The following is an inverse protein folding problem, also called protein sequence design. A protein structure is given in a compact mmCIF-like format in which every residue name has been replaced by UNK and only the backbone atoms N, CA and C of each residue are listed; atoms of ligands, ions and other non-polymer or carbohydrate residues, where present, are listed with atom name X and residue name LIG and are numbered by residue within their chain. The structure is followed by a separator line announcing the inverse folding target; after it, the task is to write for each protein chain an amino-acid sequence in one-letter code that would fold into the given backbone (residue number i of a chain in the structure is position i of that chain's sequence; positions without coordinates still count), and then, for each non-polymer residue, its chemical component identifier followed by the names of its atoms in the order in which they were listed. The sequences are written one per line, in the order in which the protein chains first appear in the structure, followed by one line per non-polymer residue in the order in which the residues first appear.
data_IF_854700332468
#
_entry.id   IF_854700332468
#
_cell.length_a   1.000
_cell.length_b   1.000
_cell.length_c   1.000
_cell.angle_alpha   90.00
_cell.angle_beta   90.00
_cell.angle_gamma   90.00
#
_symmetry.space_group_name_H-M   'P 1'
#
loop_
_entity.id
_entity.type
_entity.pdbx_description
1 polymer ?
#
# COMPACT_ATOMS: atom_id res chain seq x y z
N UNK A 1 -14.17 -27.76 10.67
CA UNK A 1 -12.99 -28.32 10.12
C UNK A 1 -12.59 -26.65 10.01
N UNK A 2 -11.28 -25.94 10.22
CA UNK A 2 -10.64 -24.44 10.21
C UNK A 2 -10.46 -24.26 8.85
N UNK A 3 -11.16 -23.56 8.13
CA UNK A 3 -10.65 -23.08 6.59
C UNK A 3 -10.12 -21.71 6.81
N UNK A 4 -8.21 -21.51 6.32
CA UNK A 4 -8.55 -20.50 5.77
C UNK A 4 -7.89 -20.34 4.35
N UNK A 5 -8.48 -19.24 4.21
CA UNK A 5 -8.73 -18.70 2.83
C UNK A 5 -7.61 -17.35 2.82
N UNK A 6 -6.34 -17.47 1.41
CA UNK A 6 -6.04 -16.44 1.11
C UNK A 6 -6.41 -15.85 -0.15
N UNK A 7 -6.52 -14.48 0.42
CA UNK A 7 -6.75 -14.07 -1.06
C UNK A 7 -5.91 -12.04 -1.31
N UNK A 8 -5.59 -11.50 -2.43
CA UNK A 8 -4.65 -10.53 -2.43
C UNK A 8 -5.84 -9.81 -3.08
N UNK A 9 -6.73 -9.32 -2.68
CA UNK A 9 -7.73 -8.25 -2.67
C UNK A 9 -8.52 -7.89 -1.59
N UNK A 10 -9.24 -6.57 -1.83
CA UNK A 10 -9.60 -6.07 -0.69
C UNK A 10 -11.02 -6.72 0.20
N UNK A 11 -11.19 -8.11 -0.23
CA UNK A 11 -12.15 -8.80 -0.02
C UNK A 11 -13.68 -8.51 0.23
N UNK A 12 -13.96 -7.57 -0.68
CA UNK A 12 -15.26 -6.31 -0.44
C UNK A 12 -16.57 -7.15 -1.58
N UNK A 13 -16.36 -7.30 -2.66
CA UNK A 13 -17.16 -7.68 -3.74
C UNK A 13 -16.26 -9.34 -4.91
N UNK A 14 -16.12 -9.63 -3.78
CA UNK A 14 -15.06 -11.02 -4.18
C UNK A 14 -16.36 -12.01 -4.29
N UNK A 15 -17.33 -11.95 -5.08
CA UNK A 15 -18.57 -13.06 -5.39
C UNK A 15 -18.02 -14.19 -5.48
N UNK A 16 -17.20 -14.68 -5.71
CA UNK A 16 -16.70 -16.25 -5.86
C UNK A 16 -16.03 -17.05 -4.72
N UNK A 17 -14.68 -16.32 -4.05
CA UNK A 17 -14.99 -16.76 -2.95
C UNK A 17 -15.71 -16.01 -1.79
N UNK A 18 -16.86 -15.50 -1.63
CA UNK A 18 -17.29 -15.49 -0.91
C UNK A 18 -18.91 -16.74 -0.97
N UNK A 19 -18.78 -16.91 -2.22
CA UNK A 19 -20.12 -18.77 -2.43
C UNK A 19 -19.47 -19.71 -2.22
N UNK A 20 -17.87 -19.95 -2.16
CA UNK A 20 -17.16 -20.97 -1.89
C UNK A 20 -17.15 -20.65 -0.33
N UNK A 21 -16.59 -19.80 0.43
CA UNK A 21 -16.66 -19.90 1.78
C UNK A 21 -18.04 -20.16 2.41
N UNK A 22 -19.18 -19.35 1.95
CA UNK A 22 -20.65 -19.62 2.07
C UNK A 22 -20.71 -21.17 2.00
N UNK A 23 -20.70 -22.09 0.96
CA UNK A 23 -20.59 -23.36 0.87
C UNK A 23 -19.70 -24.37 2.08
N UNK A 24 -18.57 -23.93 2.41
CA UNK A 24 -17.97 -24.58 3.69
C UNK A 24 -18.82 -24.02 4.90
N UNK A 25 -19.29 -22.48 5.13
CA UNK A 25 -20.01 -23.03 6.42
C UNK A 25 -21.05 -23.27 6.30
N UNK A 26 -21.80 -23.44 5.29
CA UNK A 26 -23.44 -24.45 5.18
C UNK A 26 -23.01 -25.79 5.57
N UNK A 27 -21.76 -26.42 5.18
CA UNK A 27 -21.62 -27.69 5.34
C UNK A 27 -20.59 -27.80 6.90
N UNK A 28 -21.10 -27.16 7.61
CA UNK A 28 -20.66 -27.10 9.23
C UNK A 28 -18.84 -26.48 8.93
N UNK A 29 -18.27 -25.79 8.22
CA UNK A 29 -16.62 -25.43 8.72
C UNK A 29 -16.97 -24.10 9.03
N UNK A 30 -15.51 -23.72 9.47
CA UNK A 30 -15.67 -22.22 10.20
C UNK A 30 -14.57 -21.88 9.16
N UNK A 31 -14.66 -20.63 8.59
CA UNK A 31 -14.09 -19.77 7.54
C UNK A 31 -13.16 -18.70 7.92
N UNK A 32 -12.32 -18.63 7.58
CA UNK A 32 -11.63 -16.95 7.75
C UNK A 32 -10.72 -16.82 6.47
N UNK A 33 -10.79 -15.61 6.44
CA UNK A 33 -10.64 -15.42 4.64
C UNK A 33 -9.66 -13.96 5.25
N UNK A 34 -8.57 -14.05 4.81
CA UNK A 34 -7.34 -13.46 5.05
C UNK A 34 -6.99 -12.49 3.63
N UNK A 35 -7.10 -11.17 3.84
CA UNK A 35 -7.37 -10.39 2.94
C UNK A 35 -6.19 -9.04 2.93
N UNK A 36 -6.48 -8.12 2.01
CA UNK A 36 -5.81 -6.96 2.00
C UNK A 36 -6.67 -5.86 2.36
N UNK A 37 -5.93 -5.08 3.94
CA UNK A 37 -6.91 -4.14 4.32
C UNK A 37 -6.58 -2.72 2.96
N UNK A 38 -7.57 -1.93 3.16
CA UNK A 38 -7.76 -0.78 2.32
C UNK A 38 -8.58 0.50 3.46
N UNK A 39 -7.38 1.37 3.89
CA UNK A 39 -7.73 2.38 4.68
C UNK A 39 -8.81 3.19 4.25
N UNK A 40 -9.63 3.24 5.28
CA UNK A 40 -11.03 4.11 5.46
C UNK A 40 -11.86 3.63 4.35
N UNK A 41 -11.93 2.26 4.11
CA UNK A 41 -12.92 1.41 3.31
C UNK A 41 -12.74 0.27 4.32
N UNK A 42 -12.19 -0.77 4.28
CA UNK A 42 -12.33 -1.76 4.97
C UNK A 42 -12.16 -2.10 6.68
N UNK A 43 -12.73 -2.62 7.42
CA UNK A 43 -11.88 -2.88 8.89
C UNK A 43 -10.81 -3.87 8.88
N UNK A 44 -9.67 -3.79 9.75
CA UNK A 44 -8.76 -5.04 9.83
C UNK A 44 -9.48 -6.15 9.79
N UNK A 45 -10.45 -6.40 10.58
CA UNK A 45 -10.94 -7.52 11.48
C UNK A 45 -12.63 -7.64 11.11
N UNK A 46 -13.28 -8.50 10.92
CA UNK A 46 -14.85 -8.49 10.81
C UNK A 46 -15.39 -10.09 10.59
N UNK A 47 -16.59 -9.94 11.18
CA UNK A 47 -17.34 -11.30 10.99
C UNK A 47 -18.41 -10.49 10.10
N UNK A 48 -18.39 -11.35 8.77
CA UNK A 48 -19.51 -10.75 8.00
C UNK A 48 -21.23 -11.31 8.05
N UNK A 49 -21.84 -11.46 7.49
CA UNK A 49 -23.35 -11.43 7.77
C UNK A 49 -23.33 -12.79 7.50
N UNK A 50 -22.91 -13.35 6.91
CA UNK A 50 -22.90 -14.32 6.21
C UNK A 50 -21.64 -15.88 6.92
N UNK A 51 -21.72 -14.90 8.36
CA UNK A 51 -20.79 -15.89 9.36
C UNK A 51 -18.84 -16.15 8.66
N UNK A 52 -18.55 -14.99 7.54
CA UNK A 52 -17.23 -15.18 7.33
C UNK A 52 -16.25 -14.48 8.26
N UNK A 53 -15.54 -14.99 8.93
CA UNK A 53 -14.19 -14.08 9.79
C UNK A 53 -13.73 -13.88 8.67
N UNK A 54 -13.16 -12.30 8.56
CA UNK A 54 -11.96 -11.89 7.76
C UNK A 54 -10.86 -11.31 8.54
N UNK A 55 -9.68 -11.21 7.95
CA UNK A 55 -8.85 -10.61 8.66
C UNK A 55 -7.94 -10.13 7.63
N UNK A 56 -7.64 -9.00 7.36
CA UNK A 56 -6.69 -8.08 6.45
C UNK A 56 -5.67 -7.46 6.87
N UNK A 57 -4.77 -7.78 6.22
CA UNK A 57 -3.26 -7.19 6.49
C UNK A 57 -3.21 -5.75 5.65
N UNK A 58 -2.36 -4.97 6.57
CA UNK A 58 -2.28 -3.41 6.05
C UNK A 58 -0.99 -3.38 4.94
N UNK A 59 -1.36 -3.14 4.24
CA UNK A 59 0.13 -2.43 3.08
C UNK A 59 0.60 -1.39 3.69
N UNK A 60 2.01 -2.14 3.50
CA UNK A 60 3.20 -1.41 3.94
C UNK A 60 3.44 0.03 3.08
N UNK A 61 3.24 0.74 3.82
CA UNK A 61 3.46 2.62 3.15
C UNK A 61 4.88 3.23 3.96
N UNK A 62 5.80 2.12 3.36
CA UNK A 62 7.06 2.90 3.72
C UNK A 62 7.62 3.80 3.35
N UNK A 63 7.89 4.58 4.67
CA UNK A 63 7.79 6.01 4.41
C UNK A 63 7.46 7.40 4.17
N UNK A 64 6.50 6.88 2.74
CA UNK A 64 6.26 8.10 1.57
C UNK A 64 5.37 9.06 2.78
N UNK A 65 4.11 8.88 3.94
CA UNK A 65 3.65 9.93 4.47
C UNK A 65 4.23 10.37 5.34
N UNK A 66 5.72 10.02 6.20
CA UNK A 66 6.25 10.73 7.12
C UNK A 66 7.10 11.48 5.90
N UNK A 67 7.65 11.39 4.55
CA UNK A 67 8.29 12.08 4.07
C UNK A 67 7.41 13.50 3.46
N UNK A 68 6.19 13.19 2.79
CA UNK A 68 5.53 14.50 2.51
C UNK A 68 5.43 15.18 3.63
N UNK A 69 4.80 14.13 5.08
CA UNK A 69 5.07 15.54 6.06
C UNK A 69 6.16 16.01 6.62
N UNK A 70 7.24 15.73 6.03
CA UNK A 70 8.51 16.28 6.48
C UNK A 70 9.16 17.45 5.18
N UNK A 71 8.47 17.03 4.29
CA UNK A 71 8.81 18.15 2.85
C UNK A 71 7.47 19.33 3.02
N UNK A 72 6.42 18.64 3.65
CA UNK A 72 5.08 19.94 4.44
C UNK A 72 5.57 20.83 4.84
N UNK A 73 6.42 20.08 5.73
CA UNK A 73 6.97 21.33 7.04
C UNK A 73 8.15 22.24 6.82
N UNK A 74 9.03 21.37 5.51
CA UNK A 74 9.82 22.31 4.82
C UNK A 74 9.59 23.40 4.07
N UNK A 75 8.76 22.85 3.10
CA UNK A 75 7.77 23.94 2.50
C UNK A 75 7.16 24.91 3.41
N UNK A 76 6.65 25.11 4.17
CA UNK A 76 5.70 25.92 5.67
C UNK A 76 7.20 26.75 6.22
N UNK A 77 7.84 25.63 6.20
CA UNK A 77 8.92 27.23 6.99
C UNK A 77 9.95 28.40 6.28
N UNK A 78 9.84 27.69 4.76
CA UNK A 78 10.28 28.79 3.34
C UNK A 78 9.71 29.85 3.36
N UNK A 79 8.12 29.61 3.16
CA UNK A 79 7.00 30.26 2.65
C UNK A 79 7.03 31.35 3.86
N UNK A 80 6.84 31.15 5.01
CA UNK A 80 6.49 31.61 6.48
C UNK A 80 8.37 32.50 6.65
N UNK A 81 9.07 32.26 6.37
CA UNK A 81 10.63 32.67 5.97
C UNK A 81 10.58 33.79 4.85
N UNK A 82 10.00 33.93 4.29
CA UNK A 82 9.77 34.86 2.86
C UNK A 82 8.59 35.98 3.13
N UNK A 83 7.39 35.51 3.51
CA UNK A 83 6.74 36.12 4.46
C UNK A 83 6.60 37.23 5.18
N UNK A 84 7.35 36.84 6.51
CA UNK A 84 8.27 37.47 7.65
C UNK A 84 9.05 38.69 6.94
N UNK A 85 9.86 38.31 6.49
CA UNK A 85 11.30 39.45 5.19
C UNK A 85 10.57 40.04 4.54
N UNK A 86 9.72 39.82 3.58
CA UNK A 86 9.09 40.93 2.47
C UNK A 86 7.59 41.46 2.91
N UNK A 87 6.88 40.91 3.90
CA UNK A 87 5.75 41.56 4.26
C UNK A 87 4.37 41.21 3.48
N UNK A 88 4.90 40.15 2.45
CA UNK A 88 3.60 39.87 1.40
C UNK A 88 2.58 38.51 2.20
N UNK A 89 1.98 38.29 1.75
CA UNK A 89 0.68 37.07 2.23
C UNK A 89 1.52 36.03 1.87
N UNK A 90 1.45 34.67 2.48
CA UNK A 90 1.90 33.80 2.17
C UNK A 90 0.67 33.20 0.95
N UNK A 91 1.31 32.91 -0.14
CA UNK A 91 0.63 31.69 -1.06
C UNK A 91 0.24 30.27 -0.94
N UNK A 92 -0.65 30.36 0.20
CA UNK A 92 -1.12 28.79 0.37
C UNK A 92 -1.10 27.99 -0.46
N UNK A 93 -1.48 28.36 -1.91
CA UNK A 93 -1.58 27.50 -3.11
C UNK A 93 -0.52 27.14 -3.42
N UNK A 94 0.94 27.89 -3.64
CA UNK A 94 2.00 27.90 -3.84
C UNK A 94 2.68 26.65 -2.95
N UNK A 95 2.64 27.39 -1.62
CA UNK A 95 2.99 26.16 -0.57
C UNK A 95 2.51 24.80 -0.36
N UNK A 96 1.23 24.36 -1.32
CA UNK A 96 0.50 23.37 -1.47
C UNK A 96 1.43 22.36 -2.22
N UNK A 97 1.82 23.08 -3.25
CA UNK A 97 2.55 22.94 -4.97
C UNK A 97 3.57 22.06 -4.60
N UNK A 98 4.37 23.54 -3.24
CA UNK A 98 5.90 22.77 -2.89
C UNK A 98 5.95 21.70 -1.64
N UNK A 99 5.08 21.41 -0.80
CA UNK A 99 4.38 20.91 0.04
C UNK A 99 4.77 19.26 -0.58
N UNK A 100 3.35 19.38 -2.07
CA UNK A 100 3.33 17.85 -2.86
C UNK A 100 4.49 17.57 -3.23
N UNK A 101 5.45 16.40 -2.74
CA UNK A 101 6.40 15.70 -3.10
C UNK A 101 5.70 14.71 -4.13
N UNK A 102 4.03 14.35 -4.39
CA UNK A 102 4.06 13.52 -4.85
C UNK A 102 2.91 13.60 -5.65
N UNK A 103 2.12 13.45 -6.80
CA UNK A 103 0.58 14.13 -6.96
C UNK A 103 -0.21 13.18 -6.84
N UNK A 104 -1.20 13.56 -6.82
CA UNK A 104 -2.55 13.08 -6.33
C UNK A 104 -2.62 11.67 -7.25
N UNK A 105 -2.52 10.93 -6.52
CA UNK A 105 -2.89 9.27 -6.74
C UNK A 105 -4.14 9.25 -6.80
N UNK A 106 -4.96 8.90 -8.26
CA UNK A 106 -6.84 8.55 -9.17
C UNK A 106 -6.74 7.51 -8.19
N UNK A 107 -5.92 6.29 -8.00
CA UNK A 107 -6.24 4.97 -7.62
C UNK A 107 -6.97 5.10 -5.95
N UNK A 108 -7.10 6.06 -5.38
CA UNK A 108 -7.71 5.64 -3.90
C UNK A 108 -8.61 6.81 -3.07
N UNK A 109 -9.46 7.39 -3.68
CA UNK A 109 -10.45 8.92 -2.66
C UNK A 109 -9.97 8.44 -1.48
N UNK A 110 -9.70 9.44 -0.86
CA UNK A 110 -9.62 9.62 0.48
C UNK A 110 -7.89 9.43 1.48
N UNK A 111 -7.25 9.04 0.64
CA UNK A 111 -5.98 8.62 0.34
C UNK A 111 -5.17 10.08 1.45
N UNK A 112 -5.42 11.11 0.41
CA UNK A 112 -5.01 12.70 0.59
C UNK A 112 -5.98 13.45 1.68
N UNK A 113 -6.32 12.78 2.95
CA UNK A 113 -6.57 13.82 3.92
C UNK A 113 -5.74 14.59 4.69
N UNK A 114 -5.74 15.84 3.94
CA UNK A 114 -4.86 16.86 4.30
C UNK A 114 -4.54 17.42 5.38
N UNK A 115 -3.38 16.66 6.27
CA UNK A 115 -3.19 17.42 7.21
C UNK A 115 -3.62 18.89 7.56
N UNK A 116 -4.34 19.18 8.24
CA UNK A 116 -5.12 20.31 8.23
C UNK A 116 -4.04 21.17 9.54
N UNK A 117 -3.77 21.82 8.24
CA UNK A 117 -2.79 23.27 8.50
C UNK A 117 -3.73 24.12 9.65
N UNK A 118 -3.18 24.12 10.65
CA UNK A 118 -3.32 24.83 11.22
C UNK A 118 -3.28 26.19 10.91
N UNK A 119 -4.89 26.85 10.43
CA UNK A 119 -4.99 28.20 10.13
C UNK A 119 -3.88 28.89 10.49
N UNK A 120 -2.87 29.24 9.84
CA UNK A 120 -1.82 30.72 10.85
C UNK A 120 -2.42 31.30 10.45
N UNK A 121 -2.53 31.81 12.34
CA UNK A 121 -3.09 33.23 12.39
C UNK A 121 -2.61 34.03 11.90
N UNK A 122 -3.37 35.12 10.32
CA UNK A 122 -3.24 36.43 10.28
C UNK A 122 -2.37 36.84 11.06
N UNK A 123 -1.01 37.51 10.51
CA UNK A 123 -0.13 38.13 11.10
C UNK A 123 -0.52 39.56 11.13
N UNK A 124 -0.88 40.34 12.45
CA UNK A 124 -0.97 41.67 12.38
C UNK A 124 0.42 42.50 11.41
N UNK A 125 -0.13 43.91 10.91
CA UNK A 125 0.92 44.62 9.76
C UNK A 125 1.52 45.69 11.01
N UNK A 126 3.15 45.20 11.35
CA UNK A 126 3.88 45.85 11.90
C UNK A 126 5.07 45.70 12.12
N UNK A 127 5.46 45.48 11.16
CA UNK A 127 7.49 45.66 10.98
C UNK A 127 7.92 46.47 9.63
N UNK A 128 8.35 47.56 9.68
CA UNK A 128 8.73 48.06 7.85
C UNK A 128 10.25 47.44 8.27
N UNK A 129 10.29 46.57 7.08
CA UNK A 129 11.41 45.49 6.41
C UNK A 129 12.50 46.59 5.92
N UNK A 130 13.30 46.38 6.36
CA UNK A 130 14.25 47.78 5.72
C UNK A 130 14.79 46.96 4.34
N UNK A 131 15.27 48.14 4.03
CA UNK A 131 15.71 47.95 2.19
C UNK A 131 16.88 47.05 2.13
N UNK A 132 17.37 46.68 3.31
CA UNK A 132 18.53 45.43 2.95
C UNK A 132 17.86 44.33 3.16
N UNK A 133 17.12 44.21 4.10
CA UNK A 133 16.31 42.90 4.56
C UNK A 133 15.34 42.31 2.88
N UNK A 134 14.75 43.21 2.06
CA UNK A 134 14.14 43.45 0.91
C UNK A 134 15.16 43.04 -0.43
N UNK A 135 16.29 43.48 -0.26
CA UNK A 135 17.05 42.78 -1.19
C UNK A 135 17.99 41.48 -0.97
N UNK A 136 18.26 40.98 0.77
CA UNK A 136 18.49 39.92 0.96
C UNK A 136 17.53 38.72 0.82
N UNK A 137 16.29 39.41 0.96
CA UNK A 137 14.97 37.82 0.30
C UNK A 137 15.36 38.07 -0.92
N UNK A 138 15.13 39.06 -2.11
CA UNK A 138 15.06 39.19 -3.33
C UNK A 138 16.52 37.95 -4.00
N UNK A 139 17.46 38.15 -2.75
CA UNK A 139 18.89 37.30 -3.39
C UNK A 139 18.51 35.61 -3.20
N UNK A 140 18.44 35.65 -1.81
CA UNK A 140 18.25 34.00 -0.93
C UNK A 140 16.82 33.18 -1.53
N UNK A 141 16.22 33.86 -1.99
CA UNK A 141 15.12 33.19 -2.19
C UNK A 141 14.66 32.45 -3.60
N UNK A 142 15.49 33.24 -4.59
CA UNK A 142 15.97 32.33 -5.91
C UNK A 142 16.54 30.99 -5.46
N UNK A 143 17.88 30.88 -4.67
CA UNK A 143 18.67 30.44 -4.51
C UNK A 143 18.08 29.03 -3.70
N UNK A 144 17.56 29.04 -2.58
CA UNK A 144 16.62 28.24 -1.87
C UNK A 144 15.53 27.94 -2.82
N UNK A 145 14.80 28.14 -3.72
CA UNK A 145 14.07 27.70 -4.67
C UNK A 145 14.36 27.00 -5.01
N UNK A 146 15.69 27.16 -6.10
CA UNK A 146 16.52 26.31 -6.86
C UNK A 146 17.17 25.16 -6.39
N UNK A 147 17.61 25.13 -4.97
CA UNK A 147 18.18 24.11 -4.16
C UNK A 147 16.56 23.07 -3.65
N UNK A 148 15.53 23.45 -3.64
CA UNK A 148 13.93 22.97 -3.40
C UNK A 148 13.90 21.99 -4.92
N UNK A 149 14.28 22.73 -6.47
CA UNK A 149 14.36 22.10 -7.52
C UNK A 149 14.64 21.15 -7.66
N UNK A 150 16.49 21.32 -7.29
CA UNK A 150 17.34 20.13 -7.23
C UNK A 150 16.91 19.05 -6.60
N UNK A 151 16.79 19.28 -5.31
CA UNK A 151 15.82 18.46 -4.51
C UNK A 151 14.92 17.45 -4.97
N UNK A 152 14.11 17.91 -5.97
CA UNK A 152 13.07 17.41 -6.26
C UNK A 152 13.96 16.08 -7.58
N UNK A 153 14.47 16.60 -8.29
CA UNK A 153 14.81 15.78 -9.39
C UNK A 153 16.20 14.89 -8.71
N UNK A 154 16.83 14.86 -7.69
CA UNK A 154 17.62 13.83 -6.57
C UNK A 154 16.71 12.86 -6.57
N UNK A 155 15.37 13.22 -5.71
CA UNK A 155 14.17 12.62 -5.26
C UNK A 155 13.27 11.73 -6.39
N UNK A 156 13.77 12.26 -7.55
CA UNK A 156 13.17 11.49 -8.92
C UNK A 156 13.59 10.17 -9.37
N UNK A 157 14.64 10.40 -9.01
CA UNK A 157 16.27 9.94 -9.20
C UNK A 157 16.24 8.39 -8.53
N UNK A 158 16.03 8.97 -7.15
CA UNK A 158 15.96 8.19 -5.21
C UNK A 158 15.14 7.14 -5.67
N UNK A 159 13.52 7.75 -6.01
CA UNK A 159 12.39 7.07 -6.56
C UNK A 159 12.49 5.81 -7.49
N UNK A 160 12.83 6.45 -8.34
CA UNK A 160 12.83 5.27 -9.92
C UNK A 160 13.71 4.16 -9.17
N UNK A 161 14.98 4.21 -8.26
CA UNK A 161 15.95 3.65 -7.68
C UNK A 161 15.12 2.72 -6.92
N UNK A 162 14.57 3.23 -5.85
CA UNK A 162 13.93 2.67 -4.95
C UNK A 162 12.14 2.26 -5.15
N UNK A 163 11.71 2.62 -6.23
CA UNK A 163 11.05 2.04 -6.56
C UNK A 163 10.48 0.56 -7.09
N UNK A 164 11.65 0.31 -8.04
CA UNK A 164 11.48 -1.25 -8.60
C UNK A 164 12.14 -1.97 -7.52
N UNK A 165 13.00 -1.69 -6.68
CA UNK A 165 13.18 -2.93 -5.70
C UNK A 165 11.91 -2.82 -4.19
N UNK A 166 11.35 -1.73 -3.94
CA UNK A 166 10.65 -1.57 -3.22
C UNK A 166 9.33 -2.27 -3.73
N UNK A 167 9.01 -2.56 -4.57
CA UNK A 167 7.74 -3.63 -5.25
C UNK A 167 8.10 -4.89 -4.50
N UNK A 168 9.15 -5.61 -4.70
CA UNK A 168 9.84 -7.01 -4.14
C UNK A 168 9.94 -6.63 -2.65
N UNK A 169 10.28 -5.90 -1.75
CA UNK A 169 9.97 -5.78 -0.90
C UNK A 169 8.63 -5.58 0.30
N UNK A 170 7.88 -4.69 -0.57
CA UNK A 170 6.43 -4.94 -0.34
C UNK A 170 5.93 -6.31 -0.03
N UNK A 171 5.61 -6.43 -1.43
CA UNK A 171 5.15 -8.01 -1.68
C UNK A 171 5.92 -9.01 -1.06
N UNK A 172 6.93 -8.95 -0.30
CA UNK A 172 7.55 -9.86 0.99
C UNK A 172 6.95 -9.60 2.47
N UNK A 173 6.52 -8.06 2.15
CA UNK A 173 6.01 -7.76 3.50
C UNK A 173 4.82 -8.01 3.76
N UNK A 174 3.93 -8.19 2.66
CA UNK A 174 2.48 -8.49 2.69
C UNK A 174 2.78 -9.76 2.75
N UNK A 175 3.38 -10.64 2.02
CA UNK A 175 3.40 -12.16 2.41
C UNK A 175 3.79 -12.39 3.64
N UNK A 176 4.59 -11.77 4.32
CA UNK A 176 4.93 -12.18 5.72
C UNK A 176 3.61 -12.21 6.93
N UNK A 177 3.12 -10.69 6.42
CA UNK A 177 2.29 -10.90 7.05
C UNK A 177 0.64 -11.53 6.67
N UNK A 178 0.28 -12.09 6.04
CA UNK A 178 -0.61 -13.21 5.85
C UNK A 178 0.21 -14.16 6.12
N UNK A 179 1.21 -14.69 6.16
CA UNK A 179 1.89 -15.61 6.83
C UNK A 179 1.11 -16.10 7.97
N UNK A 180 1.90 -14.98 8.72
CA UNK A 180 1.45 -14.41 10.15
C UNK A 180 0.21 -14.94 11.21
N UNK A 181 -0.93 -14.13 10.07
CA UNK A 181 -1.94 -14.30 10.59
C UNK A 181 -2.91 -15.94 10.20
N UNK A 182 -2.09 -16.42 8.76
CA UNK A 182 -2.26 -17.76 9.00
C UNK A 182 -2.01 -19.00 9.58
N UNK A 183 -0.09 -18.53 9.94
CA UNK A 183 -0.15 -19.89 11.22
C UNK A 183 -1.07 -19.40 12.42
N UNK A 184 -1.68 -17.75 13.10
CA UNK A 184 -2.08 -17.80 14.27
C UNK A 184 -3.73 -18.03 14.03
N UNK A 185 -4.34 -18.39 13.00
CA UNK A 185 -5.31 -18.57 12.87
C UNK A 185 -5.50 -20.52 12.96
N UNK A 186 -4.18 -21.05 12.74
CA UNK A 186 -4.32 -22.20 13.26
C UNK A 186 -4.85 -23.70 12.06
N UNK A 187 -5.53 -23.62 11.00
CA UNK A 187 -6.20 -23.72 10.45
C UNK A 187 -6.30 -25.16 10.25
N UNK A 188 -7.43 -26.35 10.13
CA UNK A 188 -7.10 -28.06 8.93
C UNK A 188 -6.62 -27.76 7.65
N UNK A 189 -7.07 -26.75 6.63
CA UNK A 189 -6.91 -26.73 5.66
C UNK A 189 -6.90 -25.03 5.39
N UNK A 190 -5.61 -24.56 4.53
CA UNK A 190 -5.27 -23.51 3.81
C UNK A 190 -5.89 -23.79 2.18
N UNK A 191 -6.85 -22.20 1.76
CA UNK A 191 -7.10 -22.75 0.76
C UNK A 191 -6.73 -21.07 -0.42
N UNK A 192 -5.74 -21.48 -1.47
CA UNK A 192 -5.40 -20.41 -1.94
C UNK A 192 -5.50 -19.80 -3.26
N UNK A 193 -5.91 -18.95 -3.33
CA UNK A 193 -6.90 -18.43 -4.70
C UNK A 193 -5.56 -17.96 -5.47
N UNK A 194 -5.79 -17.66 -6.60
CA UNK A 194 -4.39 -17.86 -7.80
C UNK A 194 -2.70 -17.89 -7.48
N UNK A 195 -2.41 -17.36 -8.19
CA UNK A 195 -1.09 -17.80 -7.93
C UNK A 195 0.09 -17.11 -7.47
N UNK A 196 -0.58 -15.99 -6.88
CA UNK A 196 -0.11 -14.75 -6.12
C UNK A 196 -0.27 -15.13 -4.48
N UNK A 197 -0.76 -15.92 -4.04
CA UNK A 197 -1.34 -16.67 -3.02
C UNK A 197 -1.01 -17.56 -2.58
N UNK A 198 -0.53 -18.88 -3.57
CA UNK A 198 0.04 -19.92 -3.70
C UNK A 198 1.09 -20.09 -2.28
N UNK A 199 2.24 -19.45 -2.76
CA UNK A 199 3.38 -19.39 -2.09
C UNK A 199 3.27 -19.18 -0.28
N UNK A 200 1.81 -18.20 0.08
CA UNK A 200 1.80 -18.10 1.38
C UNK A 200 0.92 -19.12 1.95
N UNK A 201 -0.29 -20.21 1.04
CA UNK A 201 -0.37 -21.27 1.40
C UNK A 201 0.44 -22.04 1.80
N UNK A 202 1.97 -22.51 1.35
CA UNK A 202 2.80 -23.39 1.00
C UNK A 202 3.23 -23.45 1.88
N UNK A 203 3.48 -22.25 2.41
CA UNK A 203 4.46 -22.12 4.12
C UNK A 203 3.74 -22.03 4.96
N UNK A 204 2.19 -21.59 4.73
CA UNK A 204 1.72 -21.92 6.17
C UNK A 204 1.51 -23.52 6.44
N UNK A 205 0.96 -24.36 5.28
CA UNK A 205 0.51 -25.81 4.63
C UNK A 205 2.13 -26.49 5.88
N UNK A 206 3.73 -25.89 5.09
CA UNK A 206 4.76 -26.61 5.93
C UNK A 206 5.09 -26.94 6.98
N UNK A 207 4.66 -25.06 7.74
CA UNK A 207 4.90 -24.99 8.76
C UNK A 207 4.24 -25.68 10.12
N UNK A 208 2.75 -25.93 9.70
CA UNK A 208 1.68 -26.45 10.24
C UNK A 208 1.16 -27.86 10.04
N UNK A 209 1.59 -28.26 8.69
CA UNK A 209 0.97 -29.76 8.89
C UNK A 209 -0.22 -29.77 7.95
N UNK A 210 -0.47 -28.52 8.10
CA UNK A 210 -2.34 -28.71 7.41
C UNK A 210 -2.31 -28.91 5.72
N UNK A 211 -3.77 -28.52 5.44
CA UNK A 211 -3.73 -29.34 4.02
C UNK A 211 -3.86 -28.07 3.30
N UNK A 212 -3.06 -27.91 2.24
CA UNK A 212 -3.27 -27.35 1.27
C UNK A 212 -4.23 -27.48 -0.12
N UNK A 213 -4.94 -26.79 -0.33
CA UNK A 213 -6.02 -26.35 -1.60
C UNK A 213 -5.26 -25.38 -2.47
N UNK A 214 -4.85 -25.51 -3.38
CA UNK A 214 -4.72 -24.51 -4.75
C UNK A 214 -5.74 -24.20 -5.67
N UNK A 215 -6.44 -23.01 -5.63
CA UNK A 215 -7.62 -22.36 -6.83
C UNK A 215 -6.91 -21.99 -7.80
N UNK A 216 -6.71 -21.93 -9.16
CA UNK A 216 -5.90 -21.99 -10.36
C UNK A 216 -7.35 -21.13 -11.28
N UNK A 217 -7.35 -19.42 -11.27
CA UNK A 217 -8.49 -18.87 -11.80
C UNK A 217 -8.27 -18.94 -12.94
N UNK A 218 -7.25 -18.32 -13.30
CA UNK A 218 -5.90 -18.22 -14.66
C UNK A 218 -4.76 -18.67 -14.98
N UNK A 219 -4.56 -19.20 -16.08
CA UNK A 219 -3.16 -19.78 -16.25
C UNK A 219 -2.31 -18.15 -16.19
N UNK A 220 -1.99 -18.41 -15.33
CA UNK A 220 -0.81 -16.97 -14.73
C UNK A 220 0.27 -16.13 -16.08
N UNK A 221 0.16 -17.62 -16.71
CA UNK A 221 1.69 -17.16 -18.00
C UNK A 221 1.19 -16.56 -19.01
N UNK A 222 -0.47 -16.71 -19.14
CA UNK A 222 -1.25 -16.04 -20.39
C UNK A 222 -1.93 -14.60 -20.26
N UNK A 223 -1.72 -14.59 -18.96
CA UNK A 223 -2.65 -13.02 -18.79
C UNK A 223 -1.37 -11.69 -18.93
N UNK A 224 -0.86 -11.62 -19.75
CA UNK A 224 -0.11 -10.28 -20.05
C UNK A 224 0.82 -9.84 -19.28
N UNK A 225 1.88 -8.86 -19.94
CA UNK A 225 2.82 -8.14 -19.69
C UNK A 225 3.44 -8.27 -18.06
N UNK A 226 3.66 -9.45 -18.07
CA UNK A 226 4.63 -9.56 -16.90
C UNK A 226 6.54 -8.90 -17.22
N UNK A 227 7.43 -8.40 -16.55
CA UNK A 227 8.46 -7.78 -16.35
C UNK A 227 9.29 -9.56 -16.65
N UNK A 228 10.20 -9.63 -17.14
CA UNK A 228 10.92 -10.89 -17.29
C UNK A 228 11.61 -11.42 -15.95
N UNK A 229 11.19 -10.72 -14.67
CA UNK A 229 11.97 -11.58 -13.45
C UNK A 229 10.59 -11.59 -12.97
N UNK A 230 9.35 -11.25 -12.56
CA UNK A 230 8.38 -11.71 -11.93
C UNK A 230 7.99 -13.01 -13.10
N UNK A 231 7.61 -12.92 -14.15
CA UNK A 231 7.61 -14.09 -14.56
C UNK A 231 8.27 -15.26 -14.31
N UNK A 232 9.92 -15.23 -14.22
CA UNK A 232 11.03 -16.50 -13.38
C UNK A 232 10.00 -16.68 -12.09
N UNK A 233 9.88 -15.46 -11.29
CA UNK A 233 9.17 -15.64 -9.98
C UNK A 233 8.21 -16.57 -10.44
N UNK A 234 7.03 -16.12 -10.91
CA UNK A 234 6.02 -16.65 -10.89
C UNK A 234 6.21 -18.42 -11.44
N UNK A 235 7.13 -18.65 -12.36
CA UNK A 235 7.12 -20.10 -13.03
C UNK A 235 7.88 -20.77 -11.78
N UNK A 236 8.41 -20.11 -11.05
CA UNK A 236 9.36 -20.54 -9.94
C UNK A 236 8.43 -20.96 -8.93
N UNK A 237 7.47 -20.60 -8.29
CA UNK A 237 6.18 -20.69 -7.25
C UNK A 237 5.84 -21.46 -7.65
N UNK A 238 4.95 -21.62 -8.82
CA UNK A 238 3.97 -22.51 -10.12
C UNK A 238 4.91 -24.32 -9.49
N UNK A 239 6.13 -24.11 -10.05
CA UNK A 239 7.07 -25.20 -10.16
C UNK A 239 7.45 -25.95 -8.70
N UNK A 240 7.40 -25.12 -7.82
CA UNK A 240 7.93 -25.60 -6.37
C UNK A 240 6.26 -25.66 -5.71
N UNK A 241 5.34 -24.31 -5.65
CA UNK A 241 4.15 -24.50 -4.70
C UNK A 241 3.35 -25.90 -5.62
N UNK A 242 3.19 -26.01 -6.89
CA UNK A 242 2.03 -27.02 -7.00
C UNK A 242 1.85 -28.55 -6.44
N UNK A 243 3.34 -28.88 -6.48
CA UNK A 243 3.49 -30.07 -6.08
C UNK A 243 3.19 -30.22 -4.48
N UNK A 244 3.20 -28.99 -4.01
CA UNK A 244 3.24 -28.88 -2.38
C UNK A 244 1.34 -28.89 -2.15
N UNK A 245 0.42 -28.82 -3.50
CA UNK A 245 -0.77 -28.92 -2.72
C UNK A 245 -1.52 -30.10 -2.91
N UNK A 246 -2.39 -30.44 -1.91
CA UNK A 246 -2.75 -31.36 -2.03
C UNK A 246 -4.41 -31.84 -2.47
N UNK A 247 -4.85 -30.59 -2.75
CA UNK A 247 -5.58 -30.63 -4.21
C UNK A 247 -5.76 -29.32 -4.79
N UNK A 248 -6.29 -29.42 -6.32
CA UNK A 248 -6.47 -28.65 -6.89
C UNK A 248 -7.89 -28.55 -7.45
N UNK A 249 -8.21 -27.17 -7.82
CA UNK A 249 -9.29 -26.86 -8.10
C UNK A 249 -8.66 -25.77 -9.85
N UNK A 250 -9.28 -25.81 -10.54
CA UNK A 250 -9.13 -25.55 -11.83
C UNK A 250 -10.62 -25.16 -12.72
N UNK A 251 -10.68 -23.92 -13.46
CA UNK A 251 -11.78 -23.67 -14.08
C UNK A 251 -11.94 -24.34 -15.69
N UNK A 252 -10.66 -24.71 -15.76
CA UNK A 252 -10.51 -25.51 -17.33
C UNK A 252 -9.79 -26.67 -17.33
N UNK A 253 -10.22 -28.13 -17.52
CA UNK A 253 -9.19 -29.21 -18.06
C UNK A 253 -7.76 -29.14 -18.66
N UNK A 254 -7.18 -29.68 -17.74
CA UNK A 254 -5.52 -29.57 -18.32
C UNK A 254 -5.22 -30.00 -19.58
#
# INVERSE_FOLDING_TARGET
MKVCMFVKNSFEYDARVTKEARTLIEAGHDVTVVAIHVPGVTAEQETTQDGIHVRRVSRVHFGLATLNKVAGRYAGSIETRHAKLTGEPVDVAKQAQLAAVVPASTATPGANQRPSLATASAAHPGNRSSLATKAWAAITTPILRGFAHTARFGFRAIKAVLGRQGLALKTWAINKRMIAIGLEVDPDVFHSHDLNTLYIGWQCAEATGAKLVYDSHELATERNRMDGKWRKWAMWNERRGLPKADALITASPA
#
